data_IF_598084160757
#
_entry.id   IF_598084160757
#
_cell.length_a   1.000
_cell.length_b   1.000
_cell.length_c   1.000
_cell.angle_alpha   90.00
_cell.angle_beta   90.00
_cell.angle_gamma   90.00
#
_symmetry.space_group_name_H-M   'P 1'
#
loop_
_entity.id
_entity.type
_entity.pdbx_description
1 polymer ?
#
# COMPACT_ATOMS: atom_id res chain seq x y z
N UNK A 1 5.86 -37.52 -27.08
CA UNK A 1 5.98 -35.96 -27.46
C UNK A 1 5.29 -35.09 -26.12
N UNK A 2 5.40 -35.02 -24.83
CA UNK A 2 4.73 -34.19 -23.58
C UNK A 2 5.10 -33.45 -23.47
N UNK A 3 4.23 -32.01 -24.09
CA UNK A 3 4.25 -30.44 -24.13
C UNK A 3 4.53 -30.22 -22.68
N UNK A 4 5.49 -29.57 -22.23
CA UNK A 4 5.50 -28.76 -20.94
C UNK A 4 4.70 -27.46 -21.06
N UNK A 5 3.59 -28.02 -19.86
CA UNK A 5 2.49 -26.89 -19.90
C UNK A 5 3.37 -25.60 -19.43
N UNK A 6 2.77 -24.51 -19.65
CA UNK A 6 3.57 -23.57 -18.98
C UNK A 6 3.46 -23.01 -17.29
N UNK A 7 4.51 -23.05 -16.54
CA UNK A 7 4.14 -23.43 -15.24
C UNK A 7 3.61 -22.38 -14.79
N UNK A 8 2.98 -22.03 -14.31
CA UNK A 8 2.42 -20.70 -13.73
C UNK A 8 3.33 -19.77 -12.60
N UNK A 9 3.65 -18.75 -12.62
CA UNK A 9 4.43 -18.04 -11.59
C UNK A 9 3.91 -18.99 -10.51
N UNK A 10 4.64 -18.68 -9.43
CA UNK A 10 4.28 -19.02 -8.06
C UNK A 10 4.02 -17.59 -7.55
N UNK A 11 3.03 -17.81 -6.89
CA UNK A 11 2.05 -16.62 -6.30
C UNK A 11 1.97 -16.96 -4.42
N UNK A 12 2.54 -15.62 -3.81
CA UNK A 12 2.37 -15.71 -2.37
C UNK A 12 2.22 -14.31 -1.67
N UNK A 13 1.26 -14.18 -0.55
CA UNK A 13 0.81 -13.64 -0.12
C UNK A 13 1.19 -13.72 1.37
N UNK A 14 1.73 -12.10 1.84
CA UNK A 14 1.88 -11.66 3.39
C UNK A 14 1.20 -10.56 3.97
N UNK A 15 0.51 -11.36 4.54
CA UNK A 15 -0.73 -10.65 5.71
C UNK A 15 0.02 -9.91 6.97
N UNK A 16 -0.13 -8.54 7.73
CA UNK A 16 -0.19 -8.72 9.03
C UNK A 16 -1.83 -8.93 10.09
N UNK A 17 -1.62 -9.94 10.79
CA UNK A 17 -2.86 -10.20 11.23
C UNK A 17 -2.66 -9.97 13.08
N UNK A 18 -3.64 -9.61 13.20
CA UNK A 18 -4.01 -9.60 14.85
C UNK A 18 -4.43 -8.71 15.15
N UNK A 19 -4.65 -8.10 16.77
CA UNK A 19 -4.94 -6.97 17.36
C UNK A 19 -4.93 -5.47 16.64
N UNK A 20 -4.98 -4.24 16.79
CA UNK A 20 -4.99 -2.97 16.56
C UNK A 20 -3.78 -2.92 16.74
N UNK A 21 -3.27 -2.64 18.33
CA UNK A 21 -1.56 -2.41 18.72
C UNK A 21 -0.93 -3.37 18.13
N UNK A 22 -1.19 -4.47 17.38
CA UNK A 22 -0.19 -5.56 16.90
C UNK A 22 0.22 -5.26 15.65
N UNK A 23 -1.10 -4.37 14.62
CA UNK A 23 -0.89 -4.47 13.34
C UNK A 23 -0.11 -2.78 13.30
N UNK A 24 -0.31 -1.87 14.19
CA UNK A 24 0.35 -0.19 14.45
C UNK A 24 1.49 -1.03 14.25
N UNK A 25 2.12 -1.70 15.53
CA UNK A 25 3.32 -1.85 15.64
C UNK A 25 3.86 -2.45 14.83
N UNK A 26 3.67 -3.57 14.15
CA UNK A 26 4.23 -3.96 13.26
C UNK A 26 4.22 -3.77 11.67
N UNK A 27 3.37 -2.56 11.12
CA UNK A 27 2.93 -1.56 9.99
C UNK A 27 4.08 -0.60 10.00
N UNK A 28 3.67 0.29 11.32
CA UNK A 28 4.54 1.39 11.57
C UNK A 28 6.23 1.48 10.98
N UNK A 29 6.69 0.60 11.61
CA UNK A 29 8.36 0.49 10.92
C UNK A 29 8.28 0.02 9.14
N UNK A 30 7.85 -0.35 8.48
CA UNK A 30 7.52 -0.44 7.47
C UNK A 30 7.11 1.09 6.55
N UNK A 31 6.51 1.68 6.88
CA UNK A 31 5.92 2.95 6.47
C UNK A 31 7.03 4.04 7.18
N UNK A 32 7.42 3.97 8.41
CA UNK A 32 8.07 5.00 8.67
C UNK A 32 9.54 4.82 8.45
N UNK A 33 10.40 3.55 7.59
CA UNK A 33 11.50 3.56 7.56
C UNK A 33 12.36 4.71 6.38
N UNK A 34 11.58 5.26 5.71
CA UNK A 34 11.95 6.39 4.30
C UNK A 34 11.88 7.63 5.46
N UNK A 35 11.03 7.67 6.19
CA UNK A 35 10.73 9.21 6.47
C UNK A 35 9.89 9.10 7.89
N UNK A 36 10.39 10.09 8.93
CA UNK A 36 9.39 9.56 10.22
C UNK A 36 7.84 10.15 9.83
N UNK A 37 6.95 9.14 10.81
CA UNK A 37 5.54 9.36 10.82
C UNK A 37 5.40 10.92 10.81
N UNK A 38 4.34 11.31 10.50
CA UNK A 38 3.55 12.95 10.46
C UNK A 38 2.71 12.57 11.73
N UNK A 39 2.37 11.33 12.17
CA UNK A 39 1.75 11.56 13.33
C UNK A 39 1.09 10.28 13.86
N UNK A 40 0.59 10.06 14.98
CA UNK A 40 0.59 8.53 15.81
C UNK A 40 -0.49 7.45 14.74
N UNK A 41 -0.39 6.41 14.70
CA UNK A 41 -1.21 5.42 13.99
C UNK A 41 -2.06 4.67 14.72
N UNK A 42 -3.60 5.04 14.71
CA UNK A 42 -4.31 4.58 15.22
C UNK A 42 -4.81 2.96 15.04
N UNK A 43 -4.80 2.95 13.65
CA UNK A 43 -5.10 1.25 13.37
C UNK A 43 -4.10 1.25 11.84
N UNK A 44 -3.88 0.37 11.73
CA UNK A 44 -3.07 -0.41 10.58
C UNK A 44 -3.54 -1.85 9.60
N UNK A 45 -3.94 -1.69 8.62
CA UNK A 45 -3.88 -2.97 7.82
C UNK A 45 -2.65 -3.16 6.94
N UNK A 46 -2.28 -4.44 6.33
CA UNK A 46 -1.02 -4.73 5.36
C UNK A 46 -1.30 -5.99 4.79
N UNK A 47 -1.28 -5.75 3.21
CA UNK A 47 -0.68 -6.92 2.41
C UNK A 47 -0.01 -6.41 1.41
N UNK A 48 0.44 -8.09 1.12
CA UNK A 48 2.08 -7.80 0.21
C UNK A 48 1.52 -8.78 -0.40
N UNK A 49 1.71 -8.77 -1.70
CA UNK A 49 1.47 -10.26 -2.78
C UNK A 49 2.21 -9.80 -3.62
N UNK A 50 3.06 -11.05 -3.40
CA UNK A 50 4.32 -11.37 -4.72
C UNK A 50 3.61 -12.67 -5.86
N UNK A 51 4.44 -12.03 -7.36
CA UNK A 51 4.40 -13.03 -8.43
C UNK A 51 5.55 -13.56 -8.51
N UNK A 52 6.33 -14.65 -8.41
CA UNK A 52 7.01 -15.18 -8.77
C UNK A 52 7.73 -16.29 -7.46
N UNK A 53 8.96 -16.92 -7.65
CA UNK A 53 9.01 -17.66 -6.44
C UNK A 53 10.50 -17.65 -5.62
N UNK A 54 11.31 -15.94 -6.11
CA UNK A 54 12.21 -15.72 -5.84
C UNK A 54 13.54 -16.08 -6.09
N UNK A 55 13.22 -17.33 -6.47
CA UNK A 55 14.48 -18.10 -6.88
C UNK A 55 15.27 -18.21 -8.23
N UNK A 56 14.12 -17.79 -9.12
CA UNK A 56 14.73 -17.73 -10.82
C UNK A 56 13.72 -16.94 -11.51
N UNK A 57 14.42 -15.48 -11.99
CA UNK A 57 13.78 -14.43 -12.21
C UNK A 57 13.45 -13.33 -10.95
N UNK A 58 13.31 -12.23 -11.69
CA UNK A 58 12.72 -11.13 -10.91
C UNK A 58 11.36 -11.35 -10.08
N UNK A 59 11.28 -10.94 -8.96
CA UNK A 59 9.89 -11.09 -8.25
C UNK A 59 9.36 -9.59 -8.32
N UNK A 60 7.74 -9.68 -8.80
CA UNK A 60 7.29 -8.52 -8.98
C UNK A 60 6.54 -8.45 -7.51
N UNK A 61 5.81 -7.09 -6.51
CA UNK A 61 5.79 -7.39 -5.38
C UNK A 61 4.28 -6.55 -5.34
N UNK A 62 3.67 -6.24 -4.95
CA UNK A 62 2.37 -5.25 -4.66
C UNK A 62 1.53 -5.24 -3.11
N UNK A 63 2.19 -4.27 -2.45
CA UNK A 63 1.92 -3.89 -1.21
C UNK A 63 0.59 -3.43 -1.06
N UNK A 64 -0.46 -3.42 -0.39
CA UNK A 64 -1.54 -2.58 0.17
C UNK A 64 -1.49 -2.26 1.69
N UNK A 65 -1.98 -0.85 1.99
CA UNK A 65 -1.92 -0.33 3.33
C UNK A 65 -3.34 0.40 3.52
N UNK A 66 -3.76 0.51 4.77
CA UNK A 66 -5.12 1.13 4.62
C UNK A 66 -4.20 1.49 6.61
N UNK A 67 -4.24 3.07 6.58
CA UNK A 67 -3.98 3.49 8.02
C UNK A 67 -4.92 4.31 8.24
N UNK A 68 -5.15 4.27 9.69
CA UNK A 68 -5.83 5.24 9.98
C UNK A 68 -5.64 6.13 11.40
N UNK A 69 -6.09 7.54 11.04
CA UNK A 69 -4.81 8.50 11.75
C UNK A 69 -6.27 9.45 12.12
N UNK A 70 -6.02 10.33 13.34
CA UNK A 70 -7.24 11.14 13.55
C UNK A 70 -7.27 12.04 12.40
N UNK A 71 -8.19 12.60 12.12
CA UNK A 71 -8.37 13.31 11.43
C UNK A 71 -8.37 15.06 11.52
N UNK A 72 -7.82 15.32 12.75
CA UNK A 72 -7.01 16.36 13.04
C UNK A 72 -5.62 16.60 12.55
N UNK A 73 -4.64 15.30 12.37
CA UNK A 73 -3.65 15.49 12.05
C UNK A 73 -3.37 15.20 10.28
N UNK A 74 -4.47 14.87 9.61
CA UNK A 74 -3.97 15.13 7.90
C UNK A 74 -3.95 16.14 7.62
N UNK A 75 -3.34 17.37 7.97
CA UNK A 75 -2.61 18.27 7.26
C UNK A 75 -2.08 18.15 7.20
N UNK A 76 -0.93 17.51 8.62
CA UNK A 76 0.46 17.28 8.64
C UNK A 76 1.00 16.22 7.78
N UNK A 77 -0.32 15.42 7.25
CA UNK A 77 0.43 13.97 6.52
C UNK A 77 0.21 14.65 4.81
N UNK A 78 -0.99 15.50 4.91
CA UNK A 78 -1.09 16.18 2.88
C UNK A 78 0.46 16.87 2.96
N UNK A 79 0.99 17.39 4.12
CA UNK A 79 1.85 18.96 4.14
C UNK A 79 3.15 17.83 4.02
N UNK A 80 3.49 16.40 4.64
CA UNK A 80 4.44 15.74 4.24
C UNK A 80 4.93 15.11 3.15
N UNK A 81 3.39 14.91 2.48
CA UNK A 81 3.64 13.95 0.97
C UNK A 81 3.72 15.11 -0.14
N UNK A 82 4.59 14.59 -1.24
CA UNK A 82 4.82 15.26 -2.37
C UNK A 82 3.40 14.74 -3.18
N UNK A 83 2.49 15.93 -4.14
CA UNK A 83 1.71 15.43 -4.83
C UNK A 83 1.95 14.77 -5.53
N UNK A 84 1.33 13.58 -6.66
CA UNK A 84 1.41 12.44 -7.59
C UNK A 84 1.55 13.29 -9.16
N UNK A 85 1.86 14.44 -9.14
CA UNK A 85 1.69 15.44 -10.46
C UNK A 85 3.46 14.97 -10.77
N UNK A 86 4.02 14.40 -9.82
CA UNK A 86 5.72 14.40 -10.35
C UNK A 86 5.30 13.04 -11.17
N UNK A 87 4.36 12.47 -11.26
CA UNK A 87 4.44 10.10 -11.88
C UNK A 87 3.84 10.70 -13.11
N UNK A 88 4.28 10.35 -14.01
CA UNK A 88 3.88 9.89 -15.36
C UNK A 88 2.39 9.31 -15.49
N UNK A 89 1.88 8.86 -14.96
CA UNK A 89 1.05 7.96 -14.50
C UNK A 89 -0.69 8.40 -13.78
N UNK A 90 -1.57 8.57 -13.63
CA UNK A 90 -2.81 8.73 -13.56
C UNK A 90 -3.04 7.19 -12.26
N UNK A 91 -3.35 7.49 -10.81
CA UNK A 91 -3.68 6.66 -9.89
C UNK A 91 -4.62 5.84 -10.61
N UNK A 92 -4.74 4.88 -10.75
CA UNK A 92 -5.58 3.41 -10.50
C UNK A 92 -6.59 3.00 -9.68
N UNK A 93 -7.65 2.75 -9.75
CA UNK A 93 -8.37 1.72 -8.95
C UNK A 93 -7.92 0.35 -9.02
N UNK A 94 -7.12 0.02 -8.07
CA UNK A 94 -6.50 -1.32 -8.02
C UNK A 94 -6.89 -2.23 -6.79
N UNK A 95 -6.86 -3.23 -6.44
CA UNK A 95 -7.72 -4.59 -5.33
C UNK A 95 -7.04 -5.30 -4.99
N UNK A 96 -6.33 -5.66 -3.49
CA UNK A 96 -5.73 -7.10 -3.86
C UNK A 96 -6.24 -7.93 -4.34
N UNK A 97 -5.59 -9.35 -4.91
CA UNK A 97 -6.09 -10.44 -5.06
C UNK A 97 -7.53 -10.98 -4.16
N UNK A 98 -7.23 -11.11 -2.99
CA UNK A 98 -8.18 -11.41 -1.97
C UNK A 98 -8.88 -10.14 -1.49
N UNK A 99 -10.62 -9.96 -1.66
CA UNK A 99 -11.00 -8.73 -1.30
C UNK A 99 -11.20 -8.65 0.20
N UNK A 100 -10.54 -7.62 0.49
CA UNK A 100 -10.67 -6.63 2.13
C UNK A 100 -11.24 -6.13 2.44
N UNK A 101 -11.82 -6.31 3.84
CA UNK A 101 -13.03 -5.27 4.52
C UNK A 101 -12.30 -4.13 4.65
N UNK A 102 -11.07 -3.73 4.92
CA UNK A 102 -10.23 -2.87 5.41
C UNK A 102 -9.75 -1.78 4.17
N UNK A 103 -9.85 -2.33 2.56
CA UNK A 103 -9.53 -1.65 1.47
C UNK A 103 -10.54 -0.84 0.76
N UNK A 104 -10.25 -0.21 0.14
CA UNK A 104 -11.08 1.15 -0.44
C UNK A 104 -11.81 0.68 -1.08
N UNK A 105 -13.36 1.32 -1.51
CA UNK A 105 -13.80 0.74 -2.22
C UNK A 105 -13.88 1.55 -3.29
N UNK A 106 -14.66 1.32 -4.87
CA UNK A 106 -14.44 2.55 -6.03
C UNK A 106 -14.98 3.87 -5.36
N UNK A 107 -15.91 3.44 -5.72
CA UNK A 107 -16.98 5.42 -4.56
C UNK A 107 -15.54 5.97 -3.48
N UNK A 108 -14.78 5.13 -2.89
CA UNK A 108 -13.88 6.08 -1.79
C UNK A 108 -12.71 6.77 -2.82
N UNK A 109 -12.40 5.38 -3.29
CA UNK A 109 -11.52 5.84 -4.69
C UNK A 109 -11.66 7.11 -4.95
N UNK A 110 -12.41 7.85 -5.81
CA UNK A 110 -12.63 8.82 -6.27
C UNK A 110 -12.71 9.69 -5.71
N UNK A 111 -12.96 10.06 -3.99
CA UNK A 111 -12.98 11.32 -3.04
C UNK A 111 -11.59 11.30 -2.43
N UNK A 112 -10.70 10.88 -3.61
CA UNK A 112 -9.23 10.43 -2.60
C UNK A 112 -8.31 11.87 -2.78
N UNK A 113 -7.35 12.39 -2.11
CA UNK A 113 -6.60 12.96 -2.67
C UNK A 113 -4.81 12.55 -2.60
N UNK A 114 -4.05 12.38 -4.26
CA UNK A 114 -3.46 11.44 -4.42
C UNK A 114 -2.44 12.07 -3.91
N UNK A 115 -0.98 11.62 -3.45
CA UNK A 115 0.19 11.75 -3.33
C UNK A 115 1.09 10.47 -3.81
N UNK A 116 2.61 10.90 -3.77
CA UNK A 116 3.76 9.59 -4.07
C UNK A 116 3.93 8.86 -3.00
N UNK A 117 3.93 7.45 -3.15
CA UNK A 117 4.31 6.99 -2.19
C UNK A 117 5.95 6.35 -1.51
N UNK A 118 6.68 7.35 -2.37
CA UNK A 118 8.05 7.29 -1.92
C UNK A 118 8.92 7.31 -0.81
N UNK A 119 7.94 8.51 -0.06
CA UNK A 119 8.85 9.09 0.80
C UNK A 119 7.92 7.59 1.98
N UNK A 120 6.56 7.10 2.14
CA UNK A 120 6.49 6.25 2.86
C UNK A 120 7.31 4.66 2.52
N UNK A 121 7.02 4.56 1.17
CA UNK A 121 6.82 2.70 1.13
C UNK A 121 8.25 2.79 0.63
N UNK A 122 9.42 3.66 -0.09
CA UNK A 122 10.56 3.80 -0.25
C UNK A 122 10.52 2.83 -2.39
N UNK A 123 9.19 2.99 -2.47
CA UNK A 123 8.70 2.48 -4.00
C UNK A 123 8.34 3.72 -4.80
N UNK A 124 8.65 3.98 -5.86
CA UNK A 124 8.15 5.23 -6.69
C UNK A 124 6.93 4.88 -7.20
N UNK A 125 6.49 3.57 -7.59
CA UNK A 125 5.42 3.22 -8.25
C UNK A 125 4.10 2.79 -7.61
N UNK A 126 2.96 3.24 -7.32
CA UNK A 126 1.96 3.33 -7.14
C UNK A 126 1.45 4.61 -6.41
N UNK A 127 0.46 4.74 -5.26
CA UNK A 127 0.04 6.04 -4.94
C UNK A 127 -0.05 5.71 -3.62
N UNK A 128 -0.45 6.46 -2.71
CA UNK A 128 -1.07 7.60 -1.31
C UNK A 128 -2.12 8.16 -1.46
N UNK A 129 -3.08 7.66 -1.24
CA UNK A 129 -4.87 8.37 -1.07
C UNK A 129 -4.92 8.60 0.33
N UNK A 130 -5.50 9.91 0.65
CA UNK A 130 -5.73 10.75 1.26
C UNK A 130 -7.18 10.60 1.45
N UNK A 131 -8.45 9.80 2.39
CA UNK A 131 -9.02 10.18 2.63
C UNK A 131 -9.90 11.20 3.56
N UNK A 132 -11.21 11.98 3.22
CA UNK A 132 -11.30 12.90 4.31
C UNK A 132 -11.31 12.88 5.88
N UNK A 133 -11.83 11.30 6.27
CA UNK A 133 -12.16 10.97 7.24
C UNK A 133 -11.22 10.30 8.47
N UNK A 134 -10.02 10.56 7.77
CA UNK A 134 -8.87 9.91 8.71
C UNK A 134 -8.30 8.53 8.16
N UNK A 135 -8.96 8.15 6.94
CA UNK A 135 -8.07 6.86 6.14
C UNK A 135 -7.17 6.95 5.47
N UNK A 136 -6.03 6.59 5.35
CA UNK A 136 -5.00 6.95 4.41
C UNK A 136 -4.82 5.39 3.83
N UNK A 137 -5.08 5.25 2.47
CA UNK A 137 -4.64 4.36 1.67
C UNK A 137 -3.35 4.29 1.00
N UNK A 138 -2.70 3.53 0.58
CA UNK A 138 -1.37 2.85 0.01
C UNK A 138 -1.15 2.08 -0.98
N UNK A 139 -0.95 1.87 -1.86
CA UNK A 139 -0.83 0.83 -3.20
C UNK A 139 0.90 1.45 -3.05
N UNK A 140 1.78 0.47 -3.38
CA UNK A 140 3.10 0.21 -3.78
C UNK A 140 4.04 -0.90 -4.43
N UNK A 141 4.06 -0.80 -5.85
CA UNK A 141 4.59 -1.86 -6.40
C UNK A 141 5.87 -2.18 -7.30
N UNK A 142 6.60 -3.05 -7.37
CA UNK A 142 8.36 -3.43 -8.35
C UNK A 142 7.31 -3.56 -9.64
N UNK A 143 8.19 -3.18 -10.65
CA UNK A 143 8.43 -3.68 -11.88
C UNK A 143 9.07 -4.52 -12.50
#
# INVERSE_FOLDING_TARGET
>A
MTACSPKRPAESSREIRGTQAERVAAVSPLIGKHAPLPSPILDAHFVEEQTGDGQLGPSDFAAFYTLTVAPADLAAWRSALPTIEAQNTPPKYITPKQPRSWWLTHDDFLGLTFYSPKSLTGRSNGWVGIAPDGRIFMYAFTM
#
